data_IF_805878916249
#
_entry.id   IF_805878916249
#
_cell.length_a   1.000
_cell.length_b   1.000
_cell.length_c   1.000
_cell.angle_alpha   90.00
_cell.angle_beta   90.00
_cell.angle_gamma   90.00
#
_symmetry.space_group_name_H-M   'P 1'
#
loop_
_entity.id
_entity.type
_entity.pdbx_description
1 polymer ?
#
# COMPACT_ATOMS: atom_id res chain seq x y z
N UNK A 1 19.59 -20.22 -36.29
CA UNK A 1 19.21 -20.45 -35.17
C UNK A 1 19.34 -18.60 -34.27
N UNK A 2 18.06 -18.18 -34.36
CA UNK A 2 17.96 -16.90 -33.89
C UNK A 2 17.93 -16.53 -32.47
N UNK A 3 18.62 -16.00 -32.00
CA UNK A 3 19.05 -15.46 -30.53
C UNK A 3 17.84 -14.49 -30.11
N UNK A 4 16.76 -15.37 -29.05
CA UNK A 4 15.65 -14.12 -28.58
C UNK A 4 16.15 -14.01 -27.55
N UNK A 5 16.75 -12.45 -27.63
CA UNK A 5 16.99 -11.59 -26.45
C UNK A 5 15.51 -11.49 -25.69
N UNK A 6 16.02 -11.73 -24.51
CA UNK A 6 14.79 -11.30 -23.29
C UNK A 6 14.83 -9.76 -23.10
N UNK A 7 13.34 -9.52 -22.56
CA UNK A 7 12.31 -7.90 -23.09
C UNK A 7 13.75 -7.53 -21.66
N UNK A 8 13.96 -6.22 -21.53
CA UNK A 8 14.45 -5.84 -20.42
C UNK A 8 13.28 -4.88 -19.37
N UNK A 9 12.67 -5.16 -18.75
CA UNK A 9 12.01 -4.80 -17.76
C UNK A 9 12.25 -3.31 -17.69
N UNK A 10 12.22 -2.27 -18.77
CA UNK A 10 12.35 -0.77 -18.45
C UNK A 10 10.89 -0.17 -18.12
N UNK A 11 10.46 0.32 -17.70
CA UNK A 11 9.11 0.56 -16.73
C UNK A 11 8.99 2.12 -17.78
N UNK A 12 8.54 2.25 -19.10
CA UNK A 12 8.45 3.39 -19.78
C UNK A 12 7.35 4.42 -19.66
N UNK A 13 7.33 5.70 -19.21
CA UNK A 13 6.64 6.45 -19.02
C UNK A 13 6.23 7.61 -20.07
N UNK A 14 4.57 7.69 -20.44
CA UNK A 14 4.00 8.48 -21.33
C UNK A 14 4.74 9.62 -21.73
N UNK A 15 5.48 10.29 -22.53
CA UNK A 15 5.54 11.98 -22.49
C UNK A 15 4.59 12.69 -22.79
N UNK A 16 3.46 11.94 -23.16
CA UNK A 16 1.97 13.13 -23.30
C UNK A 16 1.11 12.97 -21.92
N UNK A 17 0.80 12.06 -20.95
CA UNK A 17 0.05 11.82 -19.97
C UNK A 17 1.13 11.40 -18.75
N UNK A 18 2.63 11.19 -18.72
CA UNK A 18 3.17 10.49 -17.96
C UNK A 18 2.71 9.20 -17.17
N UNK A 19 1.77 8.30 -17.74
CA UNK A 19 1.11 7.13 -17.72
C UNK A 19 2.68 6.29 -17.70
N UNK A 20 2.72 5.61 -16.52
CA UNK A 20 3.91 4.18 -16.52
C UNK A 20 2.91 3.13 -17.21
N UNK A 21 4.30 2.20 -17.98
CA UNK A 21 3.61 1.16 -18.97
C UNK A 21 4.88 0.19 -18.78
N UNK A 22 5.02 -0.91 -18.23
CA UNK A 22 5.46 -1.95 -17.94
C UNK A 22 5.78 -3.09 -19.06
N UNK A 23 5.47 -3.01 -20.33
CA UNK A 23 5.98 -3.65 -21.23
C UNK A 23 6.13 -2.70 -22.65
N UNK A 24 6.63 -3.04 -23.77
CA UNK A 24 7.12 -1.73 -24.87
C UNK A 24 6.06 -2.00 -25.66
N UNK A 25 5.37 -3.12 -25.77
CA UNK A 25 3.79 -3.47 -26.52
C UNK A 25 2.92 -3.02 -26.00
N UNK A 26 3.15 -2.12 -24.80
CA UNK A 26 1.82 -2.14 -24.04
C UNK A 26 1.96 -0.09 -24.82
N UNK A 27 3.66 -0.37 -24.42
CA UNK A 27 3.94 1.55 -24.71
C UNK A 27 4.04 1.91 -26.29
N UNK A 28 3.53 1.41 -27.08
CA UNK A 28 4.00 1.74 -28.55
C UNK A 28 2.32 1.93 -28.72
N UNK A 29 1.71 0.43 -28.39
CA UNK A 29 -0.17 0.90 -28.12
C UNK A 29 -0.36 2.21 -27.71
N UNK A 30 -0.03 2.72 -26.47
CA UNK A 30 -0.74 3.68 -25.83
C UNK A 30 -0.19 4.75 -25.93
N UNK A 31 1.03 5.27 -27.11
CA UNK A 31 1.58 6.34 -27.54
C UNK A 31 0.77 6.80 -28.74
N UNK A 32 0.25 5.96 -29.54
CA UNK A 32 -0.65 5.89 -30.30
C UNK A 32 -1.53 6.42 -30.01
N UNK A 33 -2.59 5.88 -29.72
CA UNK A 33 -4.08 6.16 -29.12
C UNK A 33 -3.88 7.31 -28.47
N UNK A 34 -2.52 7.61 -27.14
CA UNK A 34 -2.55 9.26 -26.49
C UNK A 34 -2.35 10.21 -27.41
N UNK A 35 -1.59 10.08 -28.54
CA UNK A 35 -1.33 11.03 -29.15
C UNK A 35 -3.26 11.67 -29.99
N UNK A 36 -4.09 10.51 -30.59
CA UNK A 36 -5.11 10.41 -31.07
C UNK A 36 -5.82 10.75 -30.41
N UNK A 37 -5.98 11.28 -29.26
CA UNK A 37 -7.20 11.31 -28.10
C UNK A 37 -6.43 12.70 -27.11
N UNK A 38 -5.73 13.11 -27.18
CA UNK A 38 -5.28 14.98 -27.06
C UNK A 38 -6.31 15.86 -27.77
N UNK A 39 -7.06 16.58 -27.03
CA UNK A 39 -7.91 17.82 -27.35
C UNK A 39 -10.00 17.27 -27.47
N UNK A 40 -9.96 16.10 -27.01
CA UNK A 40 -11.18 15.65 -27.28
C UNK A 40 -11.81 15.45 -25.76
N UNK A 41 -12.07 16.35 -25.06
CA UNK A 41 -13.28 16.03 -23.49
C UNK A 41 -14.13 15.46 -23.79
N UNK A 42 -14.09 14.19 -23.15
CA UNK A 42 -15.13 13.54 -23.03
C UNK A 42 -15.87 13.08 -21.37
N UNK A 43 -16.71 14.15 -21.79
CA UNK A 43 -18.04 13.75 -21.04
C UNK A 43 -18.74 12.18 -21.66
N UNK A 44 -18.48 11.36 -20.65
CA UNK A 44 -19.25 10.43 -21.30
C UNK A 44 -20.47 10.04 -20.60
N UNK A 45 -21.41 10.23 -21.90
CA UNK A 45 -22.87 10.18 -21.82
C UNK A 45 -23.19 8.90 -21.13
N UNK A 46 -24.15 9.17 -19.68
CA UNK A 46 -25.01 8.15 -18.71
C UNK A 46 -26.21 7.66 -19.62
N UNK A 47 -26.09 5.88 -19.46
CA UNK A 47 -27.51 5.30 -19.95
C UNK A 47 -28.90 6.35 -19.28
N UNK A 48 -29.84 5.78 -19.69
CA UNK A 48 -31.17 6.11 -19.12
C UNK A 48 -31.68 5.39 -17.88
N UNK A 49 -32.33 6.00 -17.25
CA UNK A 49 -32.43 5.39 -15.58
C UNK A 49 -33.34 3.40 -15.59
N UNK A 50 -33.92 3.49 -17.04
CA UNK A 50 -34.56 2.10 -17.39
C UNK A 50 -33.46 1.39 -18.07
N UNK A 51 -32.66 1.78 -18.67
CA UNK A 51 -31.41 1.03 -19.43
C UNK A 51 -30.62 0.61 -18.72
N UNK A 52 -30.07 1.11 -17.47
CA UNK A 52 -29.31 1.24 -16.31
C UNK A 52 -29.75 0.41 -15.33
N UNK A 53 -31.18 0.50 -15.09
CA UNK A 53 -31.89 -0.68 -13.78
C UNK A 53 -32.18 -2.04 -15.06
N UNK A 54 -32.13 -1.80 -15.78
CA UNK A 54 -32.22 -3.71 -16.87
C UNK A 54 -31.29 -3.86 -17.36
N UNK A 55 -29.69 -3.56 -16.83
CA UNK A 55 -28.96 -3.83 -17.29
C UNK A 55 -28.52 -3.77 -19.18
N UNK A 56 -29.19 -2.93 -20.07
CA UNK A 56 -29.34 -3.33 -21.44
C UNK A 56 -28.48 -2.08 -21.51
N UNK A 57 -28.36 -2.07 -22.84
CA UNK A 57 -27.40 -1.21 -24.04
C UNK A 57 -28.18 0.13 -24.00
N UNK A 58 -28.35 1.65 -23.95
CA UNK A 58 -29.09 2.84 -24.23
C UNK A 58 -28.03 2.88 -25.79
N UNK A 59 -29.36 3.93 -26.40
CA UNK A 59 -28.97 4.91 -27.04
C UNK A 59 -28.44 5.84 -27.59
N UNK A 60 -28.99 6.46 -26.50
CA UNK A 60 -28.64 8.17 -25.47
C UNK A 60 -29.02 8.86 -26.99
N UNK A 61 -30.33 9.06 -27.05
CA UNK A 61 -31.17 9.49 -28.00
C UNK A 61 -32.28 10.10 -26.81
N UNK A 62 -32.93 11.03 -27.25
CA UNK A 62 -34.00 12.00 -26.47
C UNK A 62 -34.73 10.74 -25.55
N UNK A 63 -35.40 10.50 -26.60
CA UNK A 63 -35.76 8.93 -26.33
C UNK A 63 -34.86 7.83 -26.70
N UNK A 64 -34.71 7.01 -25.79
CA UNK A 64 -33.37 5.85 -26.54
C UNK A 64 -34.32 4.58 -26.83
N UNK A 65 -33.74 4.28 -28.22
CA UNK A 65 -34.52 3.34 -29.13
C UNK A 65 -35.18 1.80 -27.99
N UNK A 66 -34.90 1.76 -27.13
CA UNK A 66 -35.15 0.63 -26.35
C UNK A 66 -35.98 0.93 -25.64
N UNK A 67 -36.55 2.17 -25.13
CA UNK A 67 -37.18 2.39 -24.41
C UNK A 67 -38.58 2.94 -24.97
N UNK A 68 -38.37 3.56 -26.09
CA UNK A 68 -39.49 3.72 -27.48
C UNK A 68 -40.06 2.57 -27.92
N UNK A 69 -38.91 1.58 -27.92
CA UNK A 69 -39.82 0.02 -28.36
C UNK A 69 -40.53 -0.43 -27.80
N UNK A 70 -40.10 -0.42 -25.90
CA UNK A 70 -40.79 -0.82 -24.97
C UNK A 70 -41.92 0.19 -24.22
N UNK A 71 -42.01 1.50 -24.77
CA UNK A 71 -42.85 1.94 -24.39
C UNK A 71 -42.39 2.67 -22.94
N UNK A 72 -41.40 2.63 -22.65
CA UNK A 72 -40.92 3.20 -21.69
C UNK A 72 -40.37 4.84 -21.06
N UNK A 73 -40.77 5.32 -19.71
CA UNK A 73 -40.66 6.09 -19.81
C UNK A 73 -39.13 6.42 -20.09
N UNK A 74 -37.84 7.44 -20.60
CA UNK A 74 -36.95 7.72 -20.63
C UNK A 74 -36.63 8.65 -19.80
N UNK A 75 -35.85 8.57 -19.22
CA UNK A 75 -35.49 10.14 -18.28
C UNK A 75 -33.66 9.44 -17.76
N UNK A 76 -33.28 10.91 -18.03
CA UNK A 76 -31.58 11.04 -17.45
C UNK A 76 -31.42 11.82 -16.40
N UNK A 77 -30.78 11.37 -15.66
CA UNK A 77 -30.78 12.38 -14.54
C UNK A 77 -29.97 13.33 -15.08
N UNK A 78 -30.36 14.98 -14.87
CA UNK A 78 -29.87 16.20 -14.86
C UNK A 78 -28.98 16.14 -13.26
N UNK A 79 -27.61 15.90 -12.98
CA UNK A 79 -27.23 16.46 -12.03
C UNK A 79 -27.71 18.01 -11.28
N UNK A 80 -28.80 17.99 -10.21
CA UNK A 80 -29.19 19.54 -9.74
C UNK A 80 -27.89 20.80 -9.10
N UNK A 81 -27.72 21.26 -10.09
CA UNK A 81 -26.35 21.97 -9.78
C UNK A 81 -27.78 23.40 -8.98
N UNK A 82 -27.50 23.12 -7.36
CA UNK A 82 -28.00 23.71 -6.32
C UNK A 82 -27.14 25.30 -6.07
N UNK A 83 -27.52 26.32 -7.14
CA UNK A 83 -27.04 27.75 -6.69
C UNK A 83 -27.72 28.05 -5.55
N UNK A 84 -27.59 28.93 -4.34
CA UNK A 84 -28.11 29.71 -3.80
C UNK A 84 -27.85 31.18 -3.98
N UNK A 85 -29.12 31.96 -4.72
CA UNK A 85 -28.91 32.97 -4.71
C UNK A 85 -29.54 33.91 -4.06
N UNK A 86 -29.24 35.11 -3.98
CA UNK A 86 -29.00 36.48 -3.62
C UNK A 86 -28.89 36.77 -2.24
N UNK A 87 -28.10 38.18 -2.04
CA UNK A 87 -28.67 38.85 -3.07
C UNK A 87 -26.91 40.28 -2.79
N UNK A 88 -26.89 40.95 -3.38
CA UNK A 88 -25.93 42.31 -3.82
C UNK A 88 -26.57 43.48 -2.75
N UNK A 89 -25.43 44.02 -3.21
CA UNK A 89 -25.45 45.59 -2.96
C UNK A 89 -23.96 46.28 -3.34
N UNK A 90 -24.02 47.03 -4.05
CA UNK A 90 -22.89 47.89 -4.62
C UNK A 90 -22.14 48.59 -3.20
N UNK A 91 -20.89 48.81 -3.05
CA UNK A 91 -20.20 50.03 -3.22
C UNK A 91 -18.49 49.86 -3.30
N UNK A 92 -18.22 51.15 -4.14
CA UNK A 92 -16.55 51.64 -4.31
C UNK A 92 -16.11 51.72 -3.20
N UNK A 93 -14.33 51.56 -3.54
CA UNK A 93 -13.49 52.58 -3.30
C UNK A 93 -11.87 52.06 -3.77
N UNK A 94 -11.53 53.02 -4.11
CA UNK A 94 -9.83 53.61 -4.54
C UNK A 94 -9.18 53.49 -2.97
N UNK A 95 -8.29 52.49 -2.96
CA UNK A 95 -7.21 53.60 -2.36
C UNK A 95 -5.56 52.90 -1.86
N UNK A 96 -4.70 53.24 -2.84
CA UNK A 96 -3.22 52.86 -2.75
C UNK A 96 -2.58 53.17 -1.48
N UNK A 97 -1.64 52.21 -0.66
CA UNK A 97 -0.58 52.59 -0.18
C UNK A 97 0.49 51.55 -0.11
N UNK A 98 1.63 51.55 -0.65
CA UNK A 98 3.15 51.07 -1.02
C UNK A 98 3.28 50.86 0.58
N UNK A 99 4.23 49.80 1.05
CA UNK A 99 5.27 50.22 2.01
C UNK A 99 6.49 48.41 1.71
N UNK A 100 7.64 48.56 1.85
CA UNK A 100 8.45 47.45 1.32
C UNK A 100 8.65 46.54 2.60
N UNK A 101 8.89 45.13 2.01
CA UNK A 101 9.22 44.15 3.15
C UNK A 101 9.82 42.54 2.17
N UNK A 102 10.88 42.49 2.17
CA UNK A 102 12.04 41.56 1.79
C UNK A 102 11.77 40.23 1.95
N UNK A 103 11.33 39.17 1.04
CA UNK A 103 11.46 37.49 1.47
C UNK A 103 11.34 36.63 0.28
N UNK A 104 11.81 35.58 0.18
CA UNK A 104 12.29 35.06 -1.35
C UNK A 104 11.13 34.58 -1.76
N UNK A 105 11.47 34.27 -3.29
CA UNK A 105 10.56 33.75 -3.79
C UNK A 105 10.08 32.06 -4.21
N UNK A 106 9.07 31.48 -3.85
CA UNK A 106 9.19 30.32 -4.10
C UNK A 106 7.84 30.32 -4.96
N UNK A 107 8.44 29.65 -6.20
CA UNK A 107 7.53 29.90 -7.75
C UNK A 107 6.26 29.13 -7.31
N UNK A 108 4.96 29.74 -7.65
CA UNK A 108 3.64 29.88 -7.24
C UNK A 108 3.78 28.50 -8.50
N UNK A 109 3.07 27.31 -8.12
CA UNK A 109 3.07 26.36 -8.97
C UNK A 109 1.14 26.30 -9.34
N UNK A 110 0.68 26.15 -10.58
CA UNK A 110 -0.79 26.34 -11.43
C UNK A 110 -1.75 24.78 -11.19
N UNK A 111 -2.46 24.48 -9.95
CA UNK A 111 -2.81 23.62 -10.31
C UNK A 111 -3.96 23.01 -11.22
N UNK A 112 -3.99 23.47 -12.42
CA UNK A 112 -4.82 22.52 -13.54
C UNK A 112 -4.20 21.55 -14.31
N UNK A 113 -3.58 20.63 -13.63
CA UNK A 113 -3.52 19.42 -15.08
C UNK A 113 -3.44 17.95 -14.18
N UNK A 114 -4.63 17.73 -13.91
CA UNK A 114 -4.66 15.73 -13.80
C UNK A 114 -6.05 15.59 -14.27
N UNK A 115 -6.49 15.28 -15.34
CA UNK A 115 -7.38 14.33 -15.50
C UNK A 115 -7.02 13.61 -16.74
N UNK A 116 -6.95 12.40 -17.09
CA UNK A 116 -7.31 11.58 -17.86
C UNK A 116 -7.94 10.22 -17.75
N UNK A 117 -8.86 9.29 -19.09
CA UNK A 117 -9.68 8.79 -18.55
C UNK A 117 -9.45 7.08 -18.66
N UNK A 118 -9.95 6.22 -17.66
CA UNK A 118 -10.34 4.82 -17.88
C UNK A 118 -10.33 4.48 -18.98
N UNK A 119 -9.81 3.46 -19.56
CA UNK A 119 -10.18 2.10 -20.08
C UNK A 119 -9.48 0.81 -19.33
N UNK A 120 -10.78 0.23 -19.20
CA UNK A 120 -10.76 -1.09 -18.73
C UNK A 120 -9.24 -2.07 -19.25
N UNK A 121 -8.27 -2.90 -18.29
CA UNK A 121 -7.24 -3.87 -18.45
C UNK A 121 -7.57 -4.56 -17.70
N UNK A 122 -7.56 -5.72 -18.16
CA UNK A 122 -7.82 -7.00 -17.50
C UNK A 122 -7.20 -6.95 -15.95
N UNK A 123 -8.17 -7.08 -14.93
CA UNK A 123 -8.02 -7.91 -13.45
C UNK A 123 -7.52 -9.28 -14.08
N UNK A 124 -6.12 -9.54 -14.40
CA UNK A 124 -5.38 -10.80 -14.07
C UNK A 124 -4.26 -10.45 -13.30
N UNK A 125 -4.96 -10.47 -12.01
CA UNK A 125 -3.88 -10.04 -10.73
C UNK A 125 -4.59 -11.40 -10.17
N UNK A 126 -3.69 -12.61 -10.52
CA UNK A 126 -3.78 -13.43 -9.48
C UNK A 126 -2.01 -14.37 -9.53
N UNK A 127 -1.41 -14.17 -8.50
CA UNK A 127 -0.24 -14.92 -8.76
C UNK A 127 -0.92 -16.44 -8.74
N UNK A 128 -0.84 -16.97 -9.95
CA UNK A 128 -1.74 -18.24 -10.36
C UNK A 128 -1.52 -19.66 -9.95
N UNK A 129 -1.59 -20.11 -8.87
CA UNK A 129 -1.20 -21.59 -7.94
C UNK A 129 -2.37 -21.73 -7.35
N UNK A 130 -2.94 -23.33 -7.81
CA UNK A 130 -4.04 -23.62 -7.02
C UNK A 130 -4.41 -23.49 -5.98
N UNK A 131 -5.17 -23.03 -5.56
CA UNK A 131 -6.16 -22.55 -3.43
C UNK A 131 -6.75 -21.86 -3.84
N UNK A 132 -8.15 -23.30 -2.53
CA UNK A 132 -8.82 -22.56 -2.41
C UNK A 132 -9.14 -21.19 -1.72
N UNK A 133 -10.19 -20.57 -2.28
CA UNK A 133 -10.12 -19.07 -1.53
C UNK A 133 -10.06 -18.34 0.12
N UNK A 134 -9.89 -17.69 0.94
CA UNK A 134 -10.04 -17.42 2.23
C UNK A 134 -11.07 -16.95 2.67
N UNK A 135 -11.84 -16.94 3.43
CA UNK A 135 -12.82 -16.29 3.99
C UNK A 135 -13.41 -15.21 3.36
N UNK A 136 -14.49 -14.81 2.75
CA UNK A 136 -15.21 -13.60 2.25
C UNK A 136 -15.30 -12.08 3.30
N UNK A 137 -14.32 -11.10 2.95
CA UNK A 137 -14.60 -10.15 4.07
C UNK A 137 -16.29 -10.02 4.50
N UNK A 138 -16.93 -9.84 3.48
CA UNK A 138 -18.74 -10.04 4.81
C UNK A 138 -18.51 -11.20 5.66
N UNK A 139 -18.07 -12.45 5.73
CA UNK A 139 -17.68 -13.23 7.05
C UNK A 139 -16.86 -13.65 7.61
N UNK A 140 -16.03 -12.09 8.03
CA UNK A 140 -15.45 -11.51 8.73
C UNK A 140 -16.01 -10.39 9.53
N UNK A 141 -16.86 -9.68 8.67
CA UNK A 141 -17.73 -8.73 9.55
C UNK A 141 -18.78 -9.54 10.55
N UNK A 142 -19.36 -10.74 10.12
CA UNK A 142 -20.27 -11.28 10.64
C UNK A 142 -19.97 -12.10 12.45
N UNK A 143 -18.44 -12.50 12.33
CA UNK A 143 -18.01 -12.69 13.69
C UNK A 143 -17.34 -11.85 14.62
N UNK A 144 -17.79 -11.46 16.05
CA UNK A 144 -17.44 -11.00 16.76
C UNK A 144 -15.98 -10.75 17.05
N UNK A 145 -15.72 -12.31 17.44
CA UNK A 145 -14.40 -12.03 17.46
C UNK A 145 -13.18 -11.76 16.96
N UNK A 146 -13.00 -12.03 15.20
CA UNK A 146 -12.55 -11.88 14.16
C UNK A 146 -13.07 -10.16 13.95
N UNK A 147 -13.88 -9.38 14.53
CA UNK A 147 -14.60 -7.85 14.28
C UNK A 147 -14.05 -7.37 15.54
N UNK A 148 -13.49 -7.87 16.39
CA UNK A 148 -12.60 -7.37 17.36
C UNK A 148 -11.44 -6.90 17.51
N UNK A 149 -10.58 -8.50 16.64
CA UNK A 149 -9.47 -8.52 16.19
C UNK A 149 -8.81 -7.36 15.41
N UNK A 150 -9.36 -7.67 14.04
CA UNK A 150 -9.58 -6.76 12.89
C UNK A 150 -9.25 -5.33 13.65
N UNK A 151 -10.05 -4.62 14.60
CA UNK A 151 -10.01 -3.23 15.47
C UNK A 151 -8.76 -3.18 15.63
N UNK A 152 -8.36 -4.01 16.78
CA UNK A 152 -7.43 -3.96 17.19
C UNK A 152 -5.97 -4.05 16.40
N UNK A 153 -5.59 -4.82 15.56
CA UNK A 153 -4.78 -4.78 14.24
C UNK A 153 -4.82 -3.19 13.50
N UNK A 154 -6.33 -2.99 13.43
CA UNK A 154 -6.36 -1.11 12.53
C UNK A 154 -5.51 -0.54 13.53
N UNK A 155 -6.16 0.06 14.87
CA UNK A 155 -5.55 0.94 16.29
C UNK A 155 -4.45 0.63 15.95
N UNK A 156 -3.98 -0.52 16.32
CA UNK A 156 -1.84 -1.06 15.68
C UNK A 156 -1.72 -0.01 14.41
N UNK A 157 -2.30 0.04 13.68
CA UNK A 157 -1.59 0.17 12.28
C UNK A 157 -1.75 1.78 12.05
N UNK A 158 -2.73 2.01 12.69
CA UNK A 158 -2.89 3.67 12.77
C UNK A 158 -2.18 4.27 13.69
N UNK A 159 -1.23 3.70 14.27
CA UNK A 159 0.05 4.73 14.76
C UNK A 159 0.91 4.74 13.98
N UNK A 160 1.37 3.84 12.91
CA UNK A 160 2.30 3.91 12.26
C UNK A 160 2.95 5.11 11.90
N UNK A 161 1.93 6.24 11.09
CA UNK A 161 2.82 7.52 10.99
C UNK A 161 3.30 7.89 12.50
N UNK A 162 3.25 7.79 13.70
CA UNK A 162 3.67 8.45 14.53
C UNK A 162 5.01 7.57 15.10
N UNK A 163 5.21 6.87 14.84
CA UNK A 163 6.51 5.82 14.74
C UNK A 163 7.47 6.09 13.88
N UNK A 164 6.92 6.61 12.70
CA UNK A 164 7.92 7.19 11.14
C UNK A 164 8.30 8.77 12.04
N UNK A 165 8.29 9.15 12.71
CA UNK A 165 9.08 10.42 12.94
C UNK A 165 10.75 10.79 13.16
N UNK A 166 11.11 9.73 13.70
CA UNK A 166 12.62 9.66 14.26
C UNK A 166 13.33 7.70 14.30
N UNK A 167 14.23 7.92 14.12
CA UNK A 167 15.08 6.64 13.92
C UNK A 167 14.48 5.67 15.22
N UNK A 168 14.81 6.80 16.42
CA UNK A 168 14.59 6.35 17.64
C UNK A 168 12.89 5.83 17.55
N UNK A 169 11.98 6.34 17.09
CA UNK A 169 10.62 5.84 17.60
C UNK A 169 9.93 4.80 16.54
N UNK A 170 11.25 4.06 15.77
CA UNK A 170 10.42 3.66 14.80
C UNK A 170 10.15 2.03 15.60
N UNK A 171 9.14 1.46 14.87
CA UNK A 171 8.33 0.53 15.59
C UNK A 171 8.34 -1.27 15.20
N UNK A 172 7.50 -2.14 15.33
CA UNK A 172 7.55 -3.45 15.25
C UNK A 172 8.00 -4.28 13.99
N UNK A 173 7.83 -3.13 12.50
CA UNK A 173 7.93 -3.45 11.16
C UNK A 173 9.41 -2.96 10.67
N UNK A 174 9.54 -1.56 11.36
CA UNK A 174 10.88 -0.61 10.98
C UNK A 174 12.39 -0.81 11.69
N UNK A 175 13.57 -1.46 11.53
CA UNK A 175 14.80 -1.16 12.04
C UNK A 175 15.55 -0.27 12.35
N UNK A 176 16.21 0.18 12.79
CA UNK A 176 16.78 1.35 13.60
C UNK A 176 17.71 1.34 12.21
N UNK A 177 18.43 0.10 11.76
CA UNK A 177 19.77 0.61 11.04
C UNK A 177 20.81 0.53 11.71
N UNK A 178 20.89 0.22 13.16
CA UNK A 178 22.22 0.35 14.20
C UNK A 178 23.41 0.26 13.80
N UNK A 179 23.86 -0.64 13.12
CA UNK A 179 24.84 -0.72 12.54
C UNK A 179 25.35 0.14 11.19
N UNK A 180 24.71 1.34 10.44
CA UNK A 180 24.87 2.60 9.95
C UNK A 180 25.09 3.65 10.71
N UNK A 181 25.90 4.66 10.50
CA UNK A 181 25.44 6.18 11.08
C UNK A 181 24.47 6.68 10.15
N UNK A 182 23.91 6.10 9.07
CA UNK A 182 22.94 7.15 8.87
C UNK A 182 21.72 6.07 8.24
N UNK A 183 20.36 6.66 8.07
CA UNK A 183 19.03 5.58 7.68
C UNK A 183 19.29 5.64 5.97
N UNK A 184 18.63 4.79 5.59
CA UNK A 184 18.25 4.60 3.78
C UNK A 184 17.40 5.64 3.36
N UNK A 185 17.78 5.71 1.92
CA UNK A 185 17.47 7.43 1.74
C UNK A 185 15.44 7.14 1.37
N UNK A 186 14.87 6.22 1.40
CA UNK A 186 13.76 5.55 1.16
C UNK A 186 13.14 6.31 2.72
N UNK A 187 14.09 5.50 3.72
CA UNK A 187 13.38 5.98 5.08
C UNK A 187 13.73 7.25 5.59
N UNK A 188 14.24 7.89 5.47
CA UNK A 188 15.10 9.31 5.49
C UNK A 188 13.36 10.27 4.68
N UNK A 189 13.65 9.97 3.56
CA UNK A 189 11.87 10.44 3.16
C UNK A 189 10.82 9.95 3.35
N UNK A 190 10.50 8.62 4.08
CA UNK A 190 9.21 8.32 4.74
C UNK A 190 9.28 9.45 6.02
N UNK A 191 10.08 9.19 6.72
CA UNK A 191 9.98 9.97 7.91
C UNK A 191 10.13 11.70 7.88
N UNK A 192 10.69 12.06 6.59
CA UNK A 192 9.92 13.79 6.00
C UNK A 192 8.68 13.78 5.86
N UNK A 193 7.88 12.99 5.44
CA UNK A 193 6.84 12.96 4.97
C UNK A 193 5.37 12.34 6.23
N UNK A 194 6.30 11.67 7.12
CA UNK A 194 5.48 11.01 8.17
C UNK A 194 5.38 12.29 9.21
N UNK A 195 6.13 12.88 9.32
CA UNK A 195 6.76 14.07 10.19
C UNK A 195 5.52 15.54 9.66
N UNK A 196 5.52 15.60 8.14
CA UNK A 196 4.49 16.51 7.52
C UNK A 196 3.14 16.20 7.71
N UNK A 197 2.81 14.85 7.47
CA UNK A 197 1.53 14.30 7.92
C UNK A 197 1.10 14.19 9.38
N UNK A 198 1.76 14.13 10.30
CA UNK A 198 1.42 13.96 11.67
C UNK A 198 1.14 15.53 11.78
N UNK A 199 2.12 16.70 11.75
CA UNK A 199 2.03 17.65 12.31
C UNK A 199 1.11 18.63 11.18
N UNK A 200 0.35 18.17 10.17
CA UNK A 200 -0.66 18.38 9.36
C UNK A 200 -1.83 18.50 10.28
N UNK A 201 -2.10 19.83 11.01
CA UNK A 201 -3.12 20.33 11.70
C UNK A 201 -4.05 20.92 10.42
N UNK A 202 -5.01 19.90 9.91
CA UNK A 202 -5.66 20.41 8.59
C UNK A 202 -4.85 21.14 7.49
N UNK A 203 -4.11 20.78 6.94
CA UNK A 203 -3.29 21.67 5.58
C UNK A 203 -4.40 22.29 5.27
N UNK A 204 -4.52 23.61 5.11
CA UNK A 204 -5.34 24.55 5.09
C UNK A 204 -6.59 24.03 3.71
N UNK A 205 -7.21 23.67 4.05
CA UNK A 205 -7.96 22.54 3.01
C UNK A 205 -7.16 21.73 2.16
N UNK A 206 -6.13 21.97 1.80
CA UNK A 206 -4.96 21.39 0.91
C UNK A 206 -4.87 19.75 0.96
N UNK A 207 -4.95 19.19 0.20
CA UNK A 207 -4.59 17.82 -0.45
C UNK A 207 -3.13 17.61 0.33
N UNK A 208 -3.06 16.80 0.95
CA UNK A 208 -1.44 16.11 1.27
C UNK A 208 -0.46 14.79 0.24
N UNK A 209 -1.76 14.11 -0.48
CA UNK A 209 -1.55 13.35 -1.71
C UNK A 209 -0.66 13.57 -2.84
N UNK A 210 -0.52 14.98 -3.39
CA UNK A 210 0.99 15.44 -4.15
C UNK A 210 1.64 15.00 -3.80
N UNK A 211 2.17 15.10 -2.32
CA UNK A 211 3.55 14.71 -2.16
C UNK A 211 3.96 13.04 -1.85
N UNK A 212 2.81 12.45 -2.01
CA UNK A 212 2.76 10.71 -1.31
C UNK A 212 3.06 10.41 -2.78
N UNK A 213 2.38 10.71 -4.01
CA UNK A 213 2.34 10.13 -5.14
C UNK A 213 3.41 10.55 -6.05
N UNK A 214 4.27 11.76 -5.69
CA UNK A 214 5.26 12.58 -6.10
C UNK A 214 6.72 11.39 -6.24
N UNK A 215 6.62 10.93 -4.61
CA UNK A 215 7.15 10.35 -3.92
C UNK A 215 7.44 8.61 -4.27
N UNK A 216 6.02 8.34 -4.45
CA UNK A 216 5.73 6.64 -5.35
C UNK A 216 6.39 6.86 -6.55
N UNK A 217 6.05 8.36 -7.70
CA UNK A 217 6.31 8.31 -8.51
C UNK A 217 8.22 8.22 -9.05
N UNK A 218 8.81 8.92 -7.88
CA UNK A 218 10.38 8.41 -7.81
C UNK A 218 10.80 7.22 -7.09
N UNK A 219 10.38 6.64 -6.24
CA UNK A 219 10.52 4.88 -6.08
C UNK A 219 10.05 4.29 -7.20
N UNK A 220 9.15 4.30 -8.03
CA UNK A 220 9.00 3.28 -9.12
C UNK A 220 10.28 3.62 -10.01
N UNK A 221 10.88 5.42 -10.78
CA UNK A 221 11.72 5.48 -11.34
C UNK A 221 13.08 4.96 -11.10
N UNK A 222 13.25 4.76 -9.98
CA UNK A 222 14.90 4.19 -9.52
C UNK A 222 14.38 2.62 -9.17
N UNK A 223 13.17 2.22 -9.38
CA UNK A 223 12.72 0.29 -8.86
C UNK A 223 14.13 0.13 -9.94
N UNK A 224 13.94 0.29 -11.06
CA UNK A 224 14.84 -0.48 -11.99
C UNK A 224 16.57 -0.98 -11.78
N UNK A 225 17.28 0.26 -10.95
CA UNK A 225 18.40 0.06 -10.45
C UNK A 225 18.74 0.07 -9.11
N UNK A 226 17.63 -0.28 -8.37
CA UNK A 226 17.49 -0.25 -6.97
C UNK A 226 18.06 -1.36 -6.18
N UNK A 227 19.71 -1.02 -5.17
CA UNK A 227 19.56 -2.78 -4.34
C UNK A 227 18.83 -3.09 -3.25
N UNK A 228 19.57 -4.58 -2.64
CA UNK A 228 18.40 -4.96 -2.35
C UNK A 228 17.96 -4.19 -1.16
N UNK A 229 18.70 -3.10 -0.35
CA UNK A 229 18.22 -2.40 0.33
C UNK A 229 17.46 -1.74 0.05
N UNK A 230 17.81 -0.86 -0.98
CA UNK A 230 16.58 0.07 -1.41
C UNK A 230 15.19 -0.21 -1.56
N UNK A 231 15.34 -1.59 -2.17
CA UNK A 231 13.93 -2.22 -2.51
C UNK A 231 13.34 -2.40 -0.88
N UNK A 232 13.82 -3.09 0.28
CA UNK A 232 13.30 -3.37 0.95
C UNK A 232 13.12 -1.82 2.15
N UNK A 233 13.62 -1.10 2.01
CA UNK A 233 13.59 0.21 2.32
C UNK A 233 12.32 0.81 1.71
N UNK A 234 12.19 0.71 0.25
CA UNK A 234 10.84 0.97 -0.61
C UNK A 234 9.69 0.75 0.03
N UNK A 235 10.18 -0.93 0.19
CA UNK A 235 8.94 -1.74 0.59
C UNK A 235 8.11 -1.62 2.38
N UNK A 236 8.95 -0.96 3.19
CA UNK A 236 8.70 -0.39 4.37
C UNK A 236 8.01 1.11 4.48
N UNK A 237 8.74 2.19 3.54
CA UNK A 237 7.54 3.80 3.05
C UNK A 237 6.69 2.86 2.65
N UNK A 238 6.36 2.22 1.58
CA UNK A 238 5.08 1.86 0.65
C UNK A 238 4.02 1.65 1.64
N UNK A 239 4.74 0.88 2.65
CA UNK A 239 3.12 0.18 3.33
C UNK A 239 2.78 1.81 4.48
N UNK A 240 3.62 2.46 4.81
CA UNK A 240 3.75 3.70 5.97
C UNK A 240 3.01 4.71 4.59
N UNK A 241 3.03 4.74 3.50
CA UNK A 241 2.14 5.44 2.48
C UNK A 241 1.02 5.13 1.86
N UNK A 242 0.91 3.99 2.46
CA UNK A 242 -0.64 3.53 2.01
C UNK A 242 -1.66 3.51 3.49
N UNK A 243 -0.79 3.63 4.51
CA UNK A 243 -1.46 3.90 6.07
C UNK A 243 -1.87 5.58 5.92
N UNK A 244 -0.94 6.02 6.04
CA UNK A 244 -1.71 7.91 5.70
C UNK A 244 -2.31 7.92 4.68
N UNK A 245 -2.26 7.05 3.78
CA UNK A 245 -3.46 7.42 2.48
C UNK A 245 -4.70 7.15 3.07
N UNK A 246 -4.72 5.88 3.73
CA UNK A 246 -6.38 5.44 3.82
C UNK A 246 -6.75 6.49 5.35
N UNK A 247 -6.36 6.40 6.02
CA UNK A 247 -6.41 7.66 7.25
C UNK A 247 -6.71 8.86 6.73
N UNK A 248 -6.47 9.35 5.75
CA UNK A 248 -7.04 11.05 5.95
C UNK A 248 -8.17 10.64 5.09
N UNK A 249 -9.13 11.73 5.65
CA UNK A 249 -10.51 12.29 5.36
C UNK A 249 -10.70 12.84 4.25
N UNK A 250 -10.00 13.60 3.66
CA UNK A 250 -9.91 14.44 2.43
C UNK A 250 -9.86 13.33 1.34
N UNK A 251 -10.92 12.48 0.79
CA UNK A 251 -11.09 11.83 0.02
C UNK A 251 -11.59 12.98 -1.30
N UNK A 252 -11.08 13.25 -1.60
CA UNK A 252 -11.48 14.05 -3.41
C UNK A 252 -11.56 12.75 -3.97
N UNK A 253 -11.91 13.17 -5.24
CA UNK A 253 -12.61 11.83 -6.06
C UNK A 253 -11.39 11.26 -7.13
N UNK A 254 -10.17 10.96 -6.27
CA UNK A 254 -8.97 10.63 -7.33
C UNK A 254 -8.45 8.91 -6.73
N UNK A 255 -9.37 8.32 -5.44
CA UNK A 255 -8.95 7.56 -4.99
C UNK A 255 -8.50 5.91 -5.29
N UNK A 256 -9.31 5.13 -6.91
CA UNK A 256 -8.53 3.98 -7.20
C UNK A 256 -7.59 4.49 -7.99
N UNK A 257 -6.77 5.33 -8.33
CA UNK A 257 -5.83 5.83 -9.25
C UNK A 257 -4.52 5.44 -8.29
N UNK A 258 -4.24 6.47 -7.46
CA UNK A 258 -3.34 6.25 -6.26
C UNK A 258 -3.52 5.42 -5.55
N UNK A 259 -4.52 4.74 -5.18
CA UNK A 259 -4.67 3.23 -4.71
C UNK A 259 -3.89 2.40 -5.22
N UNK A 260 -4.24 1.89 -6.71
CA UNK A 260 -3.50 1.40 -7.18
C UNK A 260 -2.37 1.61 -7.67
N UNK A 261 -1.86 2.58 -7.81
CA UNK A 261 -0.36 2.59 -8.13
C UNK A 261 0.56 2.67 -6.56
N UNK A 262 0.12 2.56 -5.68
CA UNK A 262 0.55 2.18 -4.32
C UNK A 262 0.66 0.95 -4.30
N UNK A 263 -0.23 0.09 -4.72
CA UNK A 263 -0.54 -1.13 -4.38
C UNK A 263 0.22 -1.99 -5.27
N UNK A 264 0.38 -1.42 -6.47
CA UNK A 264 1.48 -1.71 -7.91
C UNK A 264 2.95 -1.59 -7.29
N UNK A 265 2.94 -0.09 -6.98
CA UNK A 265 4.68 -0.46 -6.40
C UNK A 265 4.95 -1.62 -5.36
N UNK A 266 4.10 -1.33 -4.20
CA UNK A 266 4.77 -2.51 -3.51
C UNK A 266 4.71 -4.14 -4.19
N UNK A 267 4.31 -4.22 -4.84
CA UNK A 267 3.86 -5.44 -5.56
C UNK A 267 5.19 -5.64 -6.60
N UNK A 268 5.50 -4.74 -7.20
CA UNK A 268 6.57 -4.75 -8.27
C UNK A 268 8.25 -4.54 -7.33
N UNK A 269 8.19 -3.46 -6.21
CA UNK A 269 9.39 -3.80 -4.64
C UNK A 269 9.51 -5.18 -4.61
N UNK A 270 8.44 -6.35 -3.62
CA UNK A 270 8.11 -7.35 -3.75
C UNK A 270 8.88 -8.50 -4.84
N UNK A 271 8.22 -8.22 -5.84
CA UNK A 271 9.25 -9.04 -7.02
C UNK A 271 10.50 -8.60 -7.82
N UNK A 272 10.91 -7.74 -7.44
CA UNK A 272 12.58 -7.28 -7.41
C UNK A 272 13.23 -7.91 -6.29
N UNK A 273 12.44 -8.04 -5.01
CA UNK A 273 13.52 -8.38 -3.59
C UNK A 273 13.57 -9.99 -4.05
N UNK A 274 12.29 -10.63 -4.51
CA UNK A 274 12.15 -11.96 -5.19
C UNK A 274 13.20 -12.68 -6.31
N UNK A 275 13.75 -11.24 -7.47
CA UNK A 275 14.74 -11.71 -8.01
C UNK A 275 15.84 -11.29 -7.69
N UNK A 276 16.40 -10.86 -6.86
CA UNK A 276 17.79 -10.68 -5.88
C UNK A 276 18.12 -11.90 -5.05
N UNK A 277 17.02 -12.28 -4.61
CA UNK A 277 16.94 -13.71 -3.72
C UNK A 277 17.07 -14.80 -4.31
N UNK A 278 17.82 -15.07 -5.41
CA UNK A 278 17.54 -16.29 -6.25
C UNK A 278 16.56 -16.75 -6.26
N UNK A 279 15.54 -16.46 -6.78
CA UNK A 279 14.04 -16.13 -6.51
C UNK A 279 13.39 -16.94 -5.75
N UNK A 280 13.50 -16.85 -4.44
CA UNK A 280 13.10 -16.98 -3.07
C UNK A 280 12.28 -15.79 -2.70
N UNK A 281 10.79 -16.32 -2.32
CA UNK A 281 10.08 -15.16 -1.17
C UNK A 281 10.33 -15.09 -0.15
N UNK A 282 10.64 -15.99 0.51
CA UNK A 282 10.99 -16.24 2.15
C UNK A 282 12.22 -16.92 2.40
N UNK A 283 13.62 -15.96 2.39
CA UNK A 283 14.63 -17.11 2.51
C UNK A 283 14.85 -17.58 4.24
N UNK A 284 14.79 -18.78 4.31
CA UNK A 284 14.67 -19.22 5.62
C UNK A 284 16.07 -18.85 6.36
N UNK A 285 15.80 -18.47 7.54
CA UNK A 285 16.67 -17.60 8.52
C UNK A 285 17.65 -19.00 8.27
N UNK A 286 19.10 -18.05 8.20
CA UNK A 286 19.89 -18.36 8.42
C UNK A 286 21.18 -18.45 10.08
N UNK A 287 20.18 -18.55 10.77
CA UNK A 287 20.61 -18.13 12.51
C UNK A 287 21.67 -18.99 12.72
N UNK A 288 21.51 -20.37 12.38
CA UNK A 288 22.53 -21.38 12.43
C UNK A 288 24.25 -21.22 11.65
N UNK A 289 23.70 -19.94 10.55
CA UNK A 289 25.31 -20.17 9.92
C UNK A 289 25.95 -19.77 10.52
N UNK A 290 27.13 -19.77 11.15
CA UNK A 290 28.07 -18.94 11.46
C UNK A 290 28.59 -17.86 10.87
N UNK A 291 28.80 -17.90 9.17
CA UNK A 291 28.66 -16.74 8.93
C UNK A 291 27.73 -15.74 8.26
N UNK A 292 26.62 -15.82 8.90
CA UNK A 292 25.31 -15.21 8.50
C UNK A 292 25.41 -13.49 9.69
N UNK A 293 26.09 -12.52 8.76
CA UNK A 293 26.21 -11.23 9.16
C UNK A 293 24.66 -10.51 10.18
N UNK A 294 24.85 -9.42 10.83
CA UNK A 294 23.58 -8.98 11.35
C UNK A 294 22.88 -8.10 9.99
N UNK A 295 23.58 -7.53 9.33
CA UNK A 295 23.09 -7.11 8.32
C UNK A 295 22.58 -7.40 7.24
N UNK A 296 23.00 -8.76 6.63
CA UNK A 296 22.29 -9.81 5.98
C UNK A 296 20.93 -10.53 6.54
N UNK A 297 21.11 -10.67 7.97
CA UNK A 297 20.31 -11.12 8.76
C UNK A 297 19.02 -9.91 9.02
N UNK A 298 18.73 -8.61 9.35
CA UNK A 298 18.35 -7.80 8.90
C UNK A 298 17.32 -7.89 7.84
N UNK A 299 18.14 -7.83 6.85
CA UNK A 299 17.55 -7.27 5.52
C UNK A 299 16.54 -8.81 5.06
N UNK A 300 17.06 -9.82 5.50
CA UNK A 300 15.82 -11.09 5.51
C UNK A 300 14.92 -10.83 6.29
N UNK A 301 14.68 -10.36 7.78
CA UNK A 301 13.94 -10.13 8.79
C UNK A 301 13.30 -9.06 8.15
N UNK A 302 13.61 -8.24 7.29
CA UNK A 302 12.90 -6.60 7.39
C UNK A 302 11.85 -7.49 6.29
N UNK A 303 12.20 -8.19 4.94
CA UNK A 303 11.57 -8.77 4.15
C UNK A 303 10.69 -9.38 4.98
N UNK A 304 10.63 -10.16 5.57
CA UNK A 304 9.77 -11.35 6.15
C UNK A 304 8.40 -10.72 7.05
N UNK A 305 9.08 -9.14 7.93
CA UNK A 305 8.43 -8.22 8.90
C UNK A 305 7.72 -7.39 7.61
N UNK A 306 7.77 -7.00 6.31
CA UNK A 306 7.28 -6.14 5.33
C UNK A 306 5.69 -7.05 4.82
N UNK A 307 6.46 -8.29 4.71
CA UNK A 307 5.09 -9.29 3.97
C UNK A 307 4.04 -9.68 4.97
N UNK A 308 4.46 -9.75 6.24
CA UNK A 308 3.56 -10.02 7.65
C UNK A 308 2.70 -8.47 7.65
N UNK A 309 3.60 -7.62 7.72
CA UNK A 309 2.57 -6.31 7.72
C UNK A 309 1.55 -6.24 6.87
N UNK A 310 2.00 -6.57 4.97
CA UNK A 310 1.34 -6.20 4.50
C UNK A 310 0.14 -7.28 4.20
N UNK A 311 0.21 -8.75 4.62
CA UNK A 311 -0.61 -9.30 5.51
C UNK A 311 -1.49 -8.98 5.81
N UNK A 312 -1.35 -8.19 7.14
CA UNK A 312 -2.36 -7.83 8.50
C UNK A 312 -2.47 -6.40 7.87
N UNK A 313 -2.65 -5.84 6.86
CA UNK A 313 -3.31 -4.83 6.14
C UNK A 313 -3.94 -4.97 5.07
N UNK A 314 -3.77 -6.29 4.09
CA UNK A 314 -4.58 -6.65 3.54
C UNK A 314 -6.06 -7.35 4.19
N UNK A 315 -5.59 -7.58 5.61
CA UNK A 315 -7.26 -8.02 6.20
C UNK A 315 -7.97 -6.89 6.91
N UNK A 316 -7.58 -5.85 6.99
CA UNK A 316 -8.26 -4.53 7.63
C UNK A 316 -8.71 -3.25 7.10
N UNK A 317 -7.94 -3.38 5.90
CA UNK A 317 -8.25 -1.66 4.92
C UNK A 317 -9.27 -1.77 4.32
N UNK A 318 -9.36 -3.18 3.44
CA UNK A 318 -11.20 -3.02 2.84
C UNK A 318 -12.33 -2.77 4.03
N UNK A 319 -12.35 -3.13 5.41
CA UNK A 319 -12.85 -3.29 6.64
C UNK A 319 -13.69 -2.03 6.85
N UNK A 320 -12.58 -1.03 6.75
CA UNK A 320 -12.89 0.37 6.91
C UNK A 320 -12.76 1.80 5.94
N UNK A 321 -12.09 1.09 4.91
CA UNK A 321 -11.64 2.25 3.73
C UNK A 321 -11.97 2.26 2.58
N UNK A 322 -12.56 0.44 2.11
CA UNK A 322 -12.90 0.31 1.02
C UNK A 322 -11.62 0.13 -0.02
N UNK A 323 -10.67 -0.23 0.38
CA UNK A 323 -9.44 -0.38 -0.50
C UNK A 323 -9.12 -1.83 -0.32
N UNK A 324 -9.47 -2.30 -1.24
CA UNK A 324 -8.78 -4.01 -1.58
C UNK A 324 -7.21 -3.95 -2.15
N UNK A 325 -6.53 -4.58 -0.98
CA UNK A 325 -4.93 -4.65 -0.97
C UNK A 325 -5.55 -6.23 -1.85
N UNK A 326 -4.75 -7.28 -2.58
CA UNK A 326 -4.77 -8.09 -2.80
C UNK A 326 -4.67 -9.12 -1.36
N UNK A 327 -5.16 -10.20 -1.51
CA UNK A 327 -4.97 -11.15 -0.21
C UNK A 327 -3.84 -12.02 -0.58
N UNK A 328 -2.79 -12.15 0.51
CA UNK A 328 -1.92 -13.06 0.46
C UNK A 328 -2.64 -14.21 0.34
N UNK A 329 -2.03 -14.80 -0.96
CA UNK A 329 -2.33 -16.19 -1.07
C UNK A 329 -1.62 -17.25 -0.24
N UNK A 330 -2.05 -18.06 0.35
CA UNK A 330 -0.74 -19.42 1.10
C UNK A 330 -0.85 -18.34 2.54
N UNK A 331 -1.49 -17.71 2.51
CA UNK A 331 -1.04 -16.99 4.56
C UNK A 331 -0.44 -18.00 5.73
N UNK A 332 -1.11 -19.23 5.48
CA UNK A 332 -0.54 -20.43 5.95
C UNK A 332 0.68 -20.76 6.28
N UNK A 333 1.91 -20.19 4.50
CA UNK A 333 3.21 -20.61 4.68
C UNK A 333 3.79 -19.37 5.05
N UNK A 334 3.03 -18.19 5.45
CA UNK A 334 3.52 -16.69 6.34
C UNK A 334 4.97 -17.17 7.25
N UNK A 335 6.24 -17.06 6.98
CA UNK A 335 7.08 -17.04 8.18
C UNK A 335 6.56 -15.83 9.17
N UNK A 336 6.91 -16.67 10.67
CA UNK A 336 6.87 -16.02 12.11
C UNK A 336 8.33 -14.92 11.53
N UNK A 337 7.87 -13.53 12.19
CA UNK A 337 8.60 -12.52 12.86
C UNK A 337 9.48 -13.37 13.73
N UNK A 338 10.84 -13.09 13.87
CA UNK A 338 11.62 -13.05 14.90
C UNK A 338 11.22 -11.90 16.29
N UNK A 339 11.79 -13.07 17.57
CA UNK A 339 11.35 -12.62 18.65
C UNK A 339 12.04 -10.93 18.49
N UNK A 340 11.39 -9.72 19.97
CA UNK A 340 11.65 -8.51 20.20
C UNK A 340 13.46 -8.45 20.13
N UNK A 341 13.96 -9.19 21.02
CA UNK A 341 15.28 -9.17 21.70
C UNK A 341 16.10 -9.27 20.48
N UNK A 342 16.00 -9.80 18.88
CA UNK A 342 16.68 -10.11 17.96
C UNK A 342 16.45 -8.64 17.56
N UNK A 343 15.04 -8.19 17.34
CA UNK A 343 15.02 -7.15 16.33
C UNK A 343 15.10 -5.87 16.78
N UNK A 344 14.81 -5.56 17.82
CA UNK A 344 15.25 -4.29 18.58
C UNK A 344 16.80 -4.14 18.90
N UNK A 345 17.72 -5.08 18.60
CA UNK A 345 19.19 -4.91 19.36
C UNK A 345 19.87 -3.89 18.60
N UNK A 346 20.85 -2.94 19.36
CA UNK A 346 21.49 -1.45 18.92
C UNK A 346 22.62 -2.06 18.03
N UNK A 347 23.21 -3.17 18.85
CA UNK A 347 24.61 -2.73 18.84
C UNK A 347 24.31 -4.86 18.35
N UNK A 348 26.00 -5.15 17.58
CA UNK A 348 26.14 -5.82 17.23
C UNK A 348 26.07 -7.65 18.49
N UNK A 349 27.18 -6.74 19.42
CA UNK A 349 27.33 -8.09 20.32
C UNK A 349 26.29 -8.05 21.12
N UNK A 350 24.92 -7.14 21.00
CA UNK A 350 23.39 -7.58 21.84
C UNK A 350 22.77 -8.42 20.65
N UNK A 351 23.19 -8.06 19.58
CA UNK A 351 22.80 -8.95 18.42
C UNK A 351 22.86 -10.79 18.63
N UNK A 352 24.33 -10.71 18.89
CA UNK A 352 25.10 -11.75 18.94
C UNK A 352 24.20 -12.64 20.47
N UNK A 353 24.50 -12.00 21.14
CA UNK A 353 24.09 -12.48 22.75
C UNK A 353 22.27 -12.76 22.12
N UNK A 354 21.34 -12.32 21.94
CA UNK A 354 19.89 -12.43 21.18
C UNK A 354 20.25 -13.97 20.81
N UNK A 355 21.00 -14.17 19.59
CA UNK A 355 20.99 -14.74 19.03
C UNK A 355 21.27 -15.80 19.12
N UNK A 356 22.26 -16.14 20.33
CA UNK A 356 22.89 -17.20 20.72
C UNK A 356 21.75 -17.80 21.93
N UNK A 357 21.02 -16.96 22.39
CA UNK A 357 20.05 -17.49 23.48
C UNK A 357 18.99 -18.04 22.69
N UNK A 358 18.36 -17.17 21.33
CA UNK A 358 17.63 -18.03 20.44
C UNK A 358 17.95 -19.03 19.75
N UNK A 359 18.95 -19.08 19.82
CA UNK A 359 19.46 -20.49 18.93
C UNK A 359 19.40 -21.80 20.06
N UNK A 360 19.18 -21.65 21.33
CA UNK A 360 18.90 -22.68 22.42
C UNK A 360 17.80 -23.24 22.70
N UNK A 361 16.90 -22.36 22.51
CA UNK A 361 15.72 -22.75 22.40
C UNK A 361 14.72 -22.74 21.08
N UNK A 362 15.53 -22.63 20.11
CA UNK A 362 14.92 -22.98 18.25
C UNK A 362 14.30 -24.36 18.09
N UNK A 363 14.65 -25.64 18.87
CA UNK A 363 14.04 -26.43 18.82
C UNK A 363 12.25 -26.71 19.23
N UNK A 364 11.75 -26.20 19.36
CA UNK A 364 10.54 -25.67 19.54
C UNK A 364 9.81 -24.82 19.95
N UNK A 365 10.07 -24.05 18.54
CA UNK A 365 10.07 -22.56 18.46
C UNK A 365 8.61 -22.99 16.98
N UNK A 366 7.46 -21.89 17.21
CA UNK A 366 6.53 -22.27 16.05
C UNK A 366 7.57 -20.67 14.51
N UNK A 367 7.27 -21.61 13.75
CA UNK A 367 8.02 -20.84 12.38
C UNK A 367 7.14 -20.29 11.39
N UNK A 368 5.99 -21.03 11.63
CA UNK A 368 4.81 -20.40 10.23
C UNK A 368 3.47 -19.58 11.01
N UNK A 369 2.83 -19.17 9.88
CA UNK A 369 1.81 -18.93 10.52
C UNK A 369 0.42 -20.00 10.17
N UNK A 370 1.01 -21.28 10.26
CA UNK A 370 0.25 -22.55 10.08
C UNK A 370 0.47 -22.93 11.63
N UNK A 371 1.64 -23.20 11.67
CA UNK A 371 1.89 -23.41 12.95
C UNK A 371 1.52 -22.78 14.27
N UNK A 372 1.20 -21.02 14.18
CA UNK A 372 0.49 -20.41 15.27
C UNK A 372 -1.07 -20.68 15.16
N UNK A 373 -1.68 -21.20 14.20
CA UNK A 373 -3.01 -21.65 14.18
C UNK A 373 -3.12 -22.92 14.61
N UNK A 374 -2.33 -23.95 14.39
CA UNK A 374 -2.94 -24.99 14.99
C UNK A 374 -1.87 -25.52 16.55
N UNK A 375 -1.23 -24.51 16.73
CA UNK A 375 -1.06 -24.51 18.08
C UNK A 375 -1.88 -23.83 19.05
N UNK A 376 -2.41 -22.58 19.13
CA UNK A 376 -3.65 -22.09 19.29
C UNK A 376 -4.92 -22.90 19.26
N UNK A 377 -5.23 -24.05 18.51
CA UNK A 377 -6.07 -25.47 18.68
C UNK A 377 -5.86 -26.18 19.95
N UNK A 378 -4.67 -26.47 20.62
CA UNK A 378 -4.10 -27.66 20.67
C UNK A 378 -4.38 -26.82 22.76
N UNK A 379 -4.27 -28.10 23.48
CA UNK A 379 -4.34 -28.10 24.79
C UNK A 379 -3.34 -26.79 25.48
N UNK A 380 -3.18 -26.14 26.74
CA UNK A 380 -2.01 -25.44 26.86
C UNK A 380 -0.83 -26.24 27.62
N UNK A 381 -1.56 -27.62 27.90
CA UNK A 381 -0.01 -28.57 28.66
C UNK A 381 0.31 -29.56 27.75
N UNK A 382 -0.14 -29.27 26.57
CA UNK A 382 0.84 -30.18 25.28
C UNK A 382 1.56 -29.42 25.22
N UNK A 383 2.60 -30.39 23.99
CA UNK A 383 3.80 -30.13 23.37
C UNK A 383 3.81 -28.46 22.50
N UNK A 384 2.79 -28.51 21.68
CA UNK A 384 2.25 -27.36 21.20
C UNK A 384 1.58 -25.85 21.43
N UNK A 385 1.15 -26.39 22.90
CA UNK A 385 0.77 -25.12 23.87
C UNK A 385 1.79 -24.69 24.60
N UNK A 386 2.73 -25.47 24.89
CA UNK A 386 4.13 -25.09 25.58
C UNK A 386 4.33 -24.69 24.41
N UNK A 387 5.17 -24.32 23.56
CA UNK A 387 5.31 -23.95 21.95
C UNK A 387 4.74 -22.67 22.39
N UNK A 388 3.48 -22.28 22.04
CA UNK A 388 2.62 -21.08 22.11
C UNK A 388 3.10 -20.53 22.71
N UNK A 389 3.04 -20.98 24.46
CA UNK A 389 3.53 -19.82 25.50
C UNK A 389 4.25 -19.50 25.52
N UNK A 390 5.50 -20.19 24.97
CA UNK A 390 7.12 -19.65 24.57
C UNK A 390 7.37 -18.24 23.65
N UNK A 391 6.48 -18.78 22.68
CA UNK A 391 6.13 -17.88 21.31
C UNK A 391 5.21 -16.46 21.95
N UNK A 392 4.43 -16.43 22.89
CA UNK A 392 3.60 -15.10 23.50
C UNK A 392 5.02 -14.47 24.17
N UNK A 393 5.88 -15.27 25.28
CA UNK A 393 6.50 -14.59 26.00
C UNK A 393 7.93 -13.77 25.41
N UNK A 394 8.08 -14.13 24.04
CA UNK A 394 9.07 -13.48 23.50
C UNK A 394 8.84 -13.17 22.25
N UNK A 395 7.72 -13.19 21.32
CA UNK A 395 7.25 -12.43 20.57
C UNK A 395 7.23 -10.77 20.95
N UNK A 396 7.08 -10.06 19.70
CA UNK A 396 7.11 -8.60 19.36
C UNK A 396 5.56 -8.15 19.55
N UNK A 397 5.55 -6.92 19.45
CA UNK A 397 4.20 -6.40 18.93
C UNK A 397 3.61 -7.10 17.58
N UNK A 398 4.81 -7.16 16.55
CA UNK A 398 4.23 -8.00 14.72
C UNK A 398 3.67 -9.47 15.61
N UNK A 399 4.21 -9.71 16.08
CA UNK A 399 4.34 -11.59 16.70
C UNK A 399 2.04 -11.35 17.03
N UNK A 400 2.49 -10.31 17.89
CA UNK A 400 0.96 -10.37 18.99
C UNK A 400 -0.37 -10.21 17.57
N UNK A 401 -0.06 -9.21 16.81
CA UNK A 401 -0.79 -8.76 15.67
C UNK A 401 -0.97 -9.92 15.09
N UNK A 402 -0.48 -10.78 14.61
CA UNK A 402 -0.31 -11.92 14.11
C UNK A 402 -1.06 -12.89 14.87
N UNK A 403 -0.97 -13.14 15.84
CA UNK A 403 -1.79 -14.13 16.99
C UNK A 403 -3.15 -13.53 16.70
N UNK A 404 -3.85 -12.49 16.60
CA UNK A 404 -4.73 -11.79 16.51
C UNK A 404 -5.25 -11.94 15.21
N UNK A 405 -4.95 -11.85 14.09
CA UNK A 405 -5.07 -12.07 12.66
C UNK A 405 -5.90 -13.75 12.67
N UNK A 406 -4.77 -14.93 13.26
CA UNK A 406 -5.30 -15.83 13.01
C UNK A 406 -7.21 -16.34 13.54
N UNK A 407 -7.47 -15.32 13.89
CA UNK A 407 -9.17 -15.46 14.19
C UNK A 407 -9.76 -14.81 12.61
N UNK A 408 -9.24 -14.37 11.86
CA UNK A 408 -9.71 -14.06 10.51
C UNK A 408 -9.38 -15.02 9.26
N UNK A 409 -8.71 -16.26 9.49
CA UNK A 409 -8.89 -17.37 8.26
C UNK A 409 -9.81 -17.73 8.25
#
# INVERSE_FOLDING_TARGET
>A
MSLNAMPSNIIQFCNLCSKPIATESAYKRHISYCRRTQGRIRKRRRSCNECHSAKAKCSFEPECSRCKSKGLRCIYERPSISIPHSNGSSLNSTTSISTDGSGHTMELFDPSMCSSPLTNFGASTSLDLPATSPRSIVALRADPVARHSARFILESIRGLPLTMISRETFSWFNHGHWYRSELPLNLIKCTELASLYVNRKSFQGRSFWPMICQENKRLLQVLPNSSLDDLLSGMQAQIVYMVMFALDSNRMDQIPEVTLSLLMAFDLYGKRCYEHDENIWFPPDKLDDPSETWEDWVSAETRRRCTVTWFLLSRVMDLKFGVMCPSVSNCRTLPLPCPGSLWNARTRAGWEAARKIHLQTRAGSLRTFRDLIEARSCPPDSERGQELNRWHANCDKLGLLLTLATTMI
#
